data_IF_017043188273
#
_entry.id   IF_017043188273
#
_cell.length_a   1.000
_cell.length_b   1.000
_cell.length_c   1.000
_cell.angle_alpha   90.00
_cell.angle_beta   90.00
_cell.angle_gamma   90.00
#
_symmetry.space_group_name_H-M   'P 1'
#
loop_
_entity.id
_entity.type
_entity.pdbx_description
1 polymer ?
#
# COMPACT_ATOMS: atom_id res chain seq x y z
N UNK A 1 -6.31 14.33 37.10
CA UNK A 1 -8.11 13.47 37.06
C UNK A 1 -8.51 14.06 35.69
N UNK A 2 -8.41 14.24 34.33
CA UNK A 2 -9.39 14.87 33.43
C UNK A 2 -9.37 13.17 32.39
N UNK A 3 -10.41 12.90 32.36
CA UNK A 3 -10.79 11.95 31.29
C UNK A 3 -11.21 12.33 30.15
N UNK A 4 -10.48 12.62 28.96
CA UNK A 4 -10.38 13.12 27.93
C UNK A 4 -10.94 11.99 27.19
N UNK A 5 -12.23 11.03 26.97
CA UNK A 5 -13.19 10.64 26.72
C UNK A 5 -12.86 10.45 24.89
N UNK A 6 -11.53 10.44 24.06
CA UNK A 6 -11.84 10.85 22.53
C UNK A 6 -12.51 9.85 21.79
N UNK A 7 -13.95 9.99 21.80
CA UNK A 7 -14.58 9.40 20.89
C UNK A 7 -13.74 9.28 19.66
N UNK A 8 -13.51 8.42 19.55
CA UNK A 8 -12.52 7.35 18.30
C UNK A 8 -14.21 7.57 17.28
N UNK A 9 -14.08 8.67 16.56
CA UNK A 9 -15.13 8.73 15.36
C UNK A 9 -14.55 7.55 14.45
N UNK A 10 -15.48 6.90 13.72
CA UNK A 10 -15.54 6.02 12.96
C UNK A 10 -15.91 6.62 11.70
N UNK A 11 -14.96 6.05 10.41
CA UNK A 11 -14.91 6.52 9.37
C UNK A 11 -16.37 6.33 8.48
N UNK A 12 -17.72 5.00 9.67
CA UNK A 12 -18.74 5.24 8.72
C UNK A 12 -19.58 6.22 9.28
N UNK A 13 -19.08 7.40 10.20
CA UNK A 13 -20.36 7.70 11.29
C UNK A 13 -20.02 9.60 10.41
N UNK A 14 -19.11 9.47 9.17
CA UNK A 14 -19.11 10.57 8.30
C UNK A 14 -20.05 10.63 7.35
N UNK A 15 -21.09 11.95 7.23
CA UNK A 15 -21.56 11.92 6.14
C UNK A 15 -20.83 12.49 4.48
N UNK A 16 -21.20 12.26 3.50
CA UNK A 16 -21.37 12.24 2.19
C UNK A 16 -20.31 13.94 2.17
N UNK A 17 -20.95 14.88 2.85
CA UNK A 17 -20.17 16.19 2.66
C UNK A 17 -18.80 15.97 3.60
N UNK A 18 -18.85 15.55 4.47
CA UNK A 18 -17.38 15.47 5.24
C UNK A 18 -16.47 14.36 5.00
N UNK A 19 -17.47 13.46 4.32
CA UNK A 19 -15.88 13.18 3.18
C UNK A 19 -15.32 13.26 2.02
N UNK A 20 -16.28 14.67 1.56
CA UNK A 20 -16.04 15.35 0.61
C UNK A 20 -15.01 16.07 0.86
N UNK A 21 -15.26 16.75 1.91
CA UNK A 21 -14.38 17.49 2.67
C UNK A 21 -12.48 16.62 2.94
N UNK A 22 -12.65 15.81 3.63
CA UNK A 22 -12.14 14.87 3.44
C UNK A 22 -10.75 14.57 2.62
N UNK A 23 -11.42 14.28 1.36
CA UNK A 23 -10.81 14.01 -0.04
C UNK A 23 -9.94 15.34 -0.08
N UNK A 24 -10.94 16.36 -0.16
CA UNK A 24 -10.59 17.48 -0.69
C UNK A 24 -8.85 18.04 0.02
N UNK A 25 -8.88 17.75 1.33
CA UNK A 25 -7.84 17.94 2.28
C UNK A 25 -6.74 16.99 1.94
N UNK A 26 -7.21 15.98 1.68
CA UNK A 26 -5.87 15.02 1.16
C UNK A 26 -5.24 14.84 -0.20
N UNK A 27 -6.21 15.55 -0.92
CA UNK A 27 -6.09 15.55 -2.42
C UNK A 27 -4.45 16.41 -2.47
N UNK A 28 -3.68 15.54 -3.33
CA UNK A 28 -2.44 16.35 -4.25
C UNK A 28 -2.37 16.47 -5.75
N UNK A 29 -3.52 16.91 -6.35
CA UNK A 29 -3.98 17.23 -7.83
C UNK A 29 -3.80 18.56 -7.90
N UNK A 30 -2.75 18.48 -9.07
CA UNK A 30 -2.30 19.64 -9.18
C UNK A 30 -0.78 20.30 -9.07
N UNK A 31 -0.64 19.27 -7.67
CA UNK A 31 0.86 19.70 -6.87
C UNK A 31 2.17 19.61 -7.76
N UNK A 32 2.17 18.50 -8.85
CA UNK A 32 3.13 18.62 -9.74
C UNK A 32 2.68 18.26 -10.72
N UNK A 33 1.82 19.39 -11.71
CA UNK A 33 1.26 19.88 -12.44
C UNK A 33 -0.13 18.70 -13.16
N UNK A 34 -0.35 18.95 -14.34
CA UNK A 34 -1.70 18.18 -14.59
C UNK A 34 -1.21 17.23 -15.41
N UNK A 35 0.10 16.75 -15.95
CA UNK A 35 0.48 15.67 -16.15
C UNK A 35 1.29 14.77 -15.74
N UNK A 36 0.75 14.89 -14.32
CA UNK A 36 1.88 14.41 -13.36
C UNK A 36 1.33 12.52 -13.16
N UNK A 37 2.32 11.82 -13.33
CA UNK A 37 1.36 10.56 -13.41
C UNK A 37 2.13 9.68 -11.80
N UNK A 38 3.34 10.35 -11.36
CA UNK A 38 3.75 10.00 -9.94
C UNK A 38 3.52 10.25 -8.83
N UNK A 39 2.62 11.48 -8.52
CA UNK A 39 1.94 11.49 -7.52
C UNK A 39 3.07 12.17 -6.25
N UNK A 40 2.87 11.28 -5.31
CA UNK A 40 3.67 11.48 -3.77
C UNK A 40 4.82 10.81 -4.58
N UNK A 41 5.14 9.73 -5.66
CA UNK A 41 6.78 9.37 -5.71
C UNK A 41 7.31 10.65 -5.98
N UNK A 42 7.49 12.07 -6.43
CA UNK A 42 7.91 12.90 -6.85
C UNK A 42 8.49 13.38 -5.60
N UNK A 43 8.00 12.96 -4.54
CA UNK A 43 8.51 13.64 -3.13
C UNK A 43 9.99 12.45 -3.16
N UNK A 44 10.60 11.38 -3.62
CA UNK A 44 11.45 10.32 -3.35
C UNK A 44 12.91 11.36 -4.50
N UNK A 45 13.63 12.31 -4.21
CA UNK A 45 14.14 12.77 -5.16
C UNK A 45 15.89 11.98 -4.47
N UNK A 46 17.16 12.35 -5.59
CA UNK A 46 18.35 12.03 -5.31
C UNK A 46 18.83 12.32 -3.65
N UNK A 47 18.54 13.22 -3.27
CA UNK A 47 18.94 13.40 -1.76
C UNK A 47 17.92 12.38 -0.86
N UNK A 48 16.79 12.48 -0.99
CA UNK A 48 16.30 11.09 -0.38
C UNK A 48 16.85 9.60 -0.63
N UNK A 49 17.23 9.56 -1.70
CA UNK A 49 17.87 7.96 -1.78
C UNK A 49 19.07 8.00 -0.98
N UNK A 50 19.81 9.20 -1.38
CA UNK A 50 21.70 9.18 -0.36
C UNK A 50 20.95 8.85 0.81
N UNK A 51 20.11 9.73 1.58
CA UNK A 51 19.78 9.81 2.77
C UNK A 51 19.48 8.01 3.22
N UNK A 52 18.13 7.94 2.35
CA UNK A 52 17.69 6.26 3.34
C UNK A 52 19.36 4.84 3.07
N UNK A 53 20.22 5.39 1.91
CA UNK A 53 21.30 4.42 1.75
C UNK A 53 22.36 4.37 3.44
N UNK A 54 22.44 5.95 3.84
CA UNK A 54 23.07 5.88 4.75
C UNK A 54 22.79 5.28 6.01
N UNK A 55 21.24 5.12 6.18
CA UNK A 55 20.39 4.53 7.25
C UNK A 55 21.26 2.85 7.30
N UNK A 56 21.66 2.57 6.17
CA UNK A 56 22.05 0.70 6.21
C UNK A 56 23.49 0.87 7.32
N UNK A 57 22.82 -0.30 8.13
CA UNK A 57 24.64 -0.15 9.49
C UNK A 57 24.25 -1.60 9.47
N UNK A 58 23.47 -2.62 9.23
CA UNK A 58 23.97 -4.08 9.50
C UNK A 58 23.91 -4.85 8.47
N UNK A 59 23.35 -4.61 7.27
CA UNK A 59 23.01 -4.93 6.12
C UNK A 59 21.97 -6.12 6.07
N UNK A 60 21.12 -6.26 7.03
CA UNK A 60 20.34 -7.11 7.09
C UNK A 60 18.99 -6.51 6.18
N UNK A 61 18.22 -7.80 5.39
CA UNK A 61 17.27 -7.61 4.84
C UNK A 61 16.60 -8.21 4.89
N UNK A 62 15.30 -7.66 5.11
CA UNK A 62 13.84 -8.19 6.05
C UNK A 62 12.54 -8.11 4.71
N UNK A 63 12.53 -9.70 4.62
CA UNK A 63 11.73 -9.81 2.92
C UNK A 63 10.20 -8.92 3.27
N UNK A 64 9.43 -8.13 3.05
CA UNK A 64 7.70 -7.91 3.55
C UNK A 64 6.82 -8.65 2.38
N UNK A 65 7.43 -9.36 1.43
CA UNK A 65 6.50 -9.88 0.47
C UNK A 65 6.00 -11.12 1.37
N UNK A 66 5.09 -11.59 1.19
CA UNK A 66 4.27 -13.04 1.37
C UNK A 66 4.54 -13.97 0.66
N UNK A 67 5.01 -14.79 0.94
CA UNK A 67 4.85 -16.21 -0.69
C UNK A 67 3.98 -16.45 -1.40
N UNK A 68 3.76 -16.29 -2.20
CA UNK A 68 2.56 -16.05 -3.46
C UNK A 68 1.97 -17.81 -2.94
N UNK A 69 0.05 -17.47 -3.27
CA UNK A 69 -0.50 -18.80 -2.76
C UNK A 69 -0.38 -19.53 -4.06
N UNK A 70 -0.05 -20.50 -4.64
CA UNK A 70 -0.15 -21.55 -5.63
C UNK A 70 -1.22 -22.82 -5.23
N UNK A 71 -2.25 -22.56 -4.30
CA UNK A 71 -3.42 -23.35 -3.81
C UNK A 71 -4.36 -22.49 -3.57
N UNK A 72 -6.07 -22.44 -4.06
CA UNK A 72 -6.97 -21.82 -3.95
C UNK A 72 -7.23 -22.10 -2.43
N UNK A 73 -8.14 -20.74 -2.16
CA UNK A 73 -8.54 -20.98 -0.38
C UNK A 73 -9.45 -20.01 -0.96
N UNK A 74 -10.29 -19.88 0.51
CA UNK A 74 -11.68 -18.73 0.21
C UNK A 74 -10.93 -17.25 0.66
N UNK A 75 -9.45 -17.08 1.11
CA UNK A 75 -9.22 -16.17 1.20
C UNK A 75 -7.85 -15.65 -0.02
N UNK A 76 -7.49 -16.82 -0.61
CA UNK A 76 -7.29 -16.78 -2.02
C UNK A 76 -7.94 -17.30 -3.11
N UNK A 77 -8.88 -16.68 -3.78
CA UNK A 77 -9.41 -17.42 -4.60
C UNK A 77 -8.52 -17.63 -6.07
N UNK A 78 -7.91 -16.99 -6.48
CA UNK A 78 -7.03 -16.69 -7.41
C UNK A 78 -5.59 -17.12 -7.54
N UNK A 79 -5.45 -18.54 -6.85
CA UNK A 79 -3.95 -18.51 -6.68
C UNK A 79 -3.08 -18.88 -7.98
N UNK A 80 -1.61 -18.35 -7.79
CA UNK A 80 -1.00 -18.05 -8.70
C UNK A 80 -0.99 -19.69 -9.51
N UNK A 81 -0.96 -19.28 -10.97
CA UNK A 81 -0.80 -20.59 -11.51
C UNK A 81 0.85 -20.88 -12.19
N UNK A 82 1.59 -21.57 -11.56
CA UNK A 82 2.49 -22.19 -11.79
C UNK A 82 3.04 -23.10 -12.92
N UNK A 83 3.50 -22.97 -13.96
CA UNK A 83 3.73 -24.00 -14.69
C UNK A 83 5.23 -24.32 -15.41
N UNK A 84 5.75 -25.61 -14.60
CA UNK A 84 7.29 -25.84 -15.28
C UNK A 84 6.89 -26.21 -16.72
N UNK A 85 7.73 -25.77 -17.57
CA UNK A 85 7.56 -26.19 -19.10
C UNK A 85 9.26 -26.64 -19.53
N UNK A 86 9.04 -28.00 -20.13
CA UNK A 86 10.07 -28.63 -20.39
C UNK A 86 10.69 -28.66 -21.64
N UNK A 87 11.65 -27.69 -22.21
CA UNK A 87 11.61 -27.59 -23.65
C UNK A 87 12.57 -28.77 -23.88
N UNK A 88 12.22 -28.99 -25.13
CA UNK A 88 13.66 -30.66 -25.55
C UNK A 88 14.68 -30.18 -25.45
N UNK A 89 15.17 -31.43 -25.06
CA UNK A 89 16.63 -31.32 -24.00
C UNK A 89 16.51 -31.19 -22.32
N UNK A 90 18.21 -31.43 -21.67
CA UNK A 90 18.37 -31.53 -20.37
C UNK A 90 18.95 -30.65 -19.97
N UNK A 91 19.41 -29.56 -20.91
CA UNK A 91 19.86 -28.10 -20.54
C UNK A 91 19.31 -27.34 -19.54
N UNK A 92 17.50 -27.33 -19.73
CA UNK A 92 17.09 -25.97 -18.93
C UNK A 92 15.74 -26.07 -18.63
N UNK A 93 15.27 -25.80 -17.78
CA UNK A 93 13.95 -25.78 -17.25
C UNK A 93 13.26 -24.25 -17.35
N UNK A 94 11.98 -23.96 -17.69
CA UNK A 94 11.76 -22.57 -17.78
C UNK A 94 10.31 -22.39 -16.86
N UNK A 95 10.06 -21.80 -16.24
CA UNK A 95 8.82 -21.26 -15.41
C UNK A 95 7.46 -20.26 -16.38
N UNK A 96 6.58 -20.81 -16.27
CA UNK A 96 5.46 -19.71 -16.50
C UNK A 96 4.59 -19.73 -15.60
N UNK A 97 4.13 -18.12 -15.33
CA UNK A 97 3.02 -17.54 -14.37
C UNK A 97 2.40 -16.85 -14.64
N UNK A 98 0.91 -17.03 -13.99
CA UNK A 98 0.24 -15.81 -14.14
C UNK A 98 -0.34 -15.79 -12.81
N UNK A 99 -0.87 -14.34 -12.71
CA UNK A 99 -0.59 -13.92 -11.71
C UNK A 99 -2.10 -13.15 -11.77
N UNK A 100 -2.78 -12.89 -10.81
CA UNK A 100 -4.19 -12.02 -10.38
C UNK A 100 -3.40 -11.45 -9.56
N UNK A 101 -2.96 -10.15 -9.62
CA UNK A 101 -2.50 -8.96 -8.63
C UNK A 101 -3.24 -8.07 -7.67
N UNK A 102 -4.17 -8.31 -7.65
CA UNK A 102 -5.20 -7.82 -6.92
C UNK A 102 -5.62 -8.87 -5.89
N UNK A 103 -5.60 -9.78 -5.99
CA UNK A 103 -6.37 -11.26 -5.23
C UNK A 103 -5.54 -10.59 -3.58
N UNK A 104 -6.29 -10.93 -2.26
CA UNK A 104 -6.04 -10.04 -0.86
C UNK A 104 -5.04 -10.75 -0.44
N UNK A 105 -4.22 -12.36 -1.13
CA UNK A 105 -3.18 -12.61 -0.45
C UNK A 105 -2.05 -12.49 -1.24
N UNK A 106 -2.10 -11.83 -2.23
CA UNK A 106 -0.83 -10.80 -3.37
C UNK A 106 -0.11 -10.11 -2.58
N UNK A 107 1.08 -10.12 -2.78
CA UNK A 107 2.00 -8.93 -2.16
C UNK A 107 1.86 -7.84 -3.25
N UNK A 108 1.71 -6.91 -3.58
CA UNK A 108 1.69 -6.05 -4.90
C UNK A 108 1.74 -4.70 -4.54
N UNK A 109 1.70 -3.80 -5.93
CA UNK A 109 2.04 -2.53 -5.61
C UNK A 109 1.07 -2.61 -6.63
N UNK A 110 -0.11 -1.59 -6.07
CA UNK A 110 -1.07 -0.77 -6.41
C UNK A 110 -0.90 0.92 -6.84
N UNK A 111 -1.33 0.94 -8.34
CA UNK A 111 -0.76 2.45 -8.75
C UNK A 111 -2.25 3.37 -8.88
N UNK A 112 -1.72 4.84 -9.16
CA UNK A 112 -3.04 5.97 -9.16
C UNK A 112 -3.73 5.34 -9.85
N UNK A 113 -3.95 4.77 -10.89
CA UNK A 113 -5.07 4.42 -12.04
C UNK A 113 -6.03 3.60 -11.50
N UNK A 114 -5.84 2.75 -10.06
CA UNK A 114 -6.38 1.99 -9.48
C UNK A 114 -7.74 2.35 -8.96
N UNK A 115 -7.38 3.96 -8.50
CA UNK A 115 -8.16 4.62 -7.31
C UNK A 115 -9.31 5.51 -7.91
N UNK A 116 -10.60 5.44 -7.51
CA UNK A 116 -11.41 6.69 -7.92
C UNK A 116 -12.45 6.96 -6.87
N UNK A 117 -12.76 8.57 -6.95
CA UNK A 117 -13.50 8.80 -5.79
C UNK A 117 -14.57 9.92 -6.92
N UNK A 118 -15.46 9.45 -6.91
CA UNK A 118 -17.03 10.11 -7.94
C UNK A 118 -16.81 9.92 -9.18
N UNK A 119 -15.93 8.79 -9.85
CA UNK A 119 -15.74 8.59 -11.00
C UNK A 119 -14.02 9.15 -11.67
N UNK A 120 -13.81 10.06 -10.76
CA UNK A 120 -12.57 10.94 -10.96
C UNK A 120 -11.47 10.08 -10.29
N UNK A 121 -9.85 10.07 -11.11
CA UNK A 121 -8.49 9.74 -10.75
C UNK A 121 -8.22 11.03 -10.69
N UNK A 122 -6.76 10.48 -9.92
CA UNK A 122 -5.66 11.34 -9.72
C UNK A 122 -5.59 12.63 -10.94
N UNK A 123 -5.48 13.74 -10.20
CA UNK A 123 -5.37 15.33 -11.34
C UNK A 123 -6.67 15.11 -11.67
N UNK A 124 -7.95 14.42 -11.11
CA UNK A 124 -9.42 14.85 -11.44
C UNK A 124 -9.65 14.16 -12.71
N UNK A 125 -8.87 13.32 -13.47
CA UNK A 125 -8.80 12.29 -14.60
C UNK A 125 -9.99 11.75 -14.34
N UNK A 126 -11.53 12.17 -15.76
CA UNK A 126 -12.32 11.00 -15.66
C UNK A 126 -11.91 9.25 -15.54
N UNK A 127 -12.37 8.56 -15.39
CA UNK A 127 -12.42 7.24 -14.94
C UNK A 127 -11.82 7.05 -16.79
N UNK A 128 -12.90 7.17 -17.79
CA UNK A 128 -12.91 6.63 -19.05
C UNK A 128 -11.57 6.85 -19.88
N UNK A 129 -10.95 7.89 -18.88
CA UNK A 129 -9.65 8.16 -20.20
C UNK A 129 -8.38 7.64 -18.70
N UNK A 130 -8.57 7.51 -17.95
CA UNK A 130 -7.80 6.21 -17.36
C UNK A 130 -7.35 4.91 -17.58
N UNK A 131 -8.69 4.34 -17.43
CA UNK A 131 -8.71 2.90 -17.58
C UNK A 131 -9.37 2.56 -19.09
N UNK A 132 -8.21 2.07 -19.96
CA UNK A 132 -8.50 1.94 -21.07
C UNK A 132 -9.11 0.12 -21.27
N UNK A 133 -9.08 -0.48 -22.36
CA UNK A 133 -10.19 -1.93 -23.00
C UNK A 133 -9.27 -2.72 -22.45
N UNK A 134 -7.47 -2.77 -22.46
CA UNK A 134 -7.18 -4.00 -21.62
C UNK A 134 -5.82 -3.55 -20.90
N UNK A 135 -5.44 -2.05 -20.78
CA UNK A 135 -4.58 -1.93 -19.74
C UNK A 135 -4.93 -0.38 -19.63
N UNK A 136 -4.34 0.13 -18.33
CA UNK A 136 -4.13 1.08 -18.13
C UNK A 136 -3.74 2.26 -19.34
N UNK A 137 -4.16 3.76 -19.59
CA UNK A 137 -3.64 4.73 -20.09
C UNK A 137 -2.89 5.44 -19.49
N UNK A 138 -3.02 6.13 -18.01
CA UNK A 138 -2.86 6.85 -17.24
C UNK A 138 -2.56 6.33 -16.21
N UNK A 139 -1.60 6.66 -15.82
CA UNK A 139 -1.41 6.35 -14.10
C UNK A 139 -0.76 4.58 -13.68
N UNK A 140 -0.20 3.93 -14.62
CA UNK A 140 -0.07 2.96 -14.37
C UNK A 140 1.66 2.51 -13.66
N UNK A 141 1.96 1.32 -13.59
CA UNK A 141 2.75 1.19 -13.09
C UNK A 141 3.96 1.39 -13.21
N UNK A 142 4.42 1.79 -14.60
CA UNK A 142 4.87 2.36 -15.41
C UNK A 142 5.59 3.79 -14.92
N UNK A 143 4.73 4.24 -14.14
CA UNK A 143 5.11 5.72 -13.45
C UNK A 143 6.38 5.57 -12.76
N UNK A 144 6.41 4.16 -11.50
CA UNK A 144 6.82 4.01 -10.68
C UNK A 144 8.31 3.09 -10.91
N UNK A 145 8.84 3.19 -12.28
CA UNK A 145 10.25 2.58 -13.08
C UNK A 145 11.44 2.51 -12.53
N UNK A 146 11.40 3.76 -11.62
CA UNK A 146 12.81 3.92 -10.80
C UNK A 146 12.69 3.82 -9.50
N UNK A 147 11.97 2.96 -9.42
CA UNK A 147 11.73 2.36 -7.95
C UNK A 147 11.14 2.99 -7.15
N UNK A 148 11.56 2.31 -5.57
CA UNK A 148 11.11 3.25 -4.20
C UNK A 148 12.10 2.86 -4.02
N UNK A 149 13.29 3.59 -3.32
CA UNK A 149 14.05 3.45 -2.50
C UNK A 149 14.08 4.65 -1.19
N UNK A 150 13.62 5.07 -0.43
CA UNK A 150 13.46 6.03 0.75
C UNK A 150 13.28 5.42 2.23
N UNK A 151 13.10 5.83 2.78
CA UNK A 151 13.68 5.62 4.68
C UNK A 151 12.09 5.26 4.74
N UNK A 152 11.81 3.82 5.07
CA UNK A 152 10.75 2.67 5.62
C UNK A 152 10.42 3.35 7.20
N UNK A 153 9.13 3.58 7.63
CA UNK A 153 8.83 3.83 9.18
C UNK A 153 7.70 3.02 9.19
N UNK A 154 8.17 1.95 10.23
CA UNK A 154 7.20 0.89 10.79
C UNK A 154 6.03 1.23 11.85
N UNK A 155 4.73 1.39 11.18
CA UNK A 155 3.98 1.89 12.60
C UNK A 155 2.84 0.71 12.78
N UNK A 156 3.32 -0.41 14.28
CA UNK A 156 2.93 -1.38 14.34
C UNK A 156 1.34 -0.81 15.25
N UNK A 157 0.35 -0.89 14.82
CA UNK A 157 -1.64 -0.71 15.00
C UNK A 157 -1.55 -1.57 15.72
N UNK A 158 -1.20 -2.80 15.43
CA UNK A 158 -1.96 -3.78 16.37
C UNK A 158 -1.30 -4.06 18.02
N UNK A 159 0.12 -4.04 17.91
CA UNK A 159 0.86 -3.75 19.19
C UNK A 159 0.58 -2.64 19.79
N UNK A 160 0.38 -1.31 19.42
CA UNK A 160 0.04 -0.19 20.53
C UNK A 160 -1.87 -0.29 20.61
N UNK A 161 -2.05 -1.06 20.10
CA UNK A 161 -3.61 -1.48 20.71
C UNK A 161 -3.54 -2.31 21.63
N UNK A 162 -2.69 -3.11 21.78
CA UNK A 162 -2.38 -4.06 22.74
C UNK A 162 -2.74 -5.35 21.99
N UNK A 163 -2.97 -5.51 20.79
CA UNK A 163 -3.83 -6.76 20.03
C UNK A 163 -3.13 -7.55 19.13
N UNK A 164 -3.03 -8.73 19.26
CA UNK A 164 -2.26 -9.38 18.14
C UNK A 164 -2.92 -9.20 16.70
N UNK A 165 -3.71 -8.56 16.51
CA UNK A 165 -4.29 -8.19 14.73
C UNK A 165 -5.69 -7.02 15.41
N UNK A 166 -5.82 -6.28 13.96
CA UNK A 166 -7.32 -5.99 13.99
C UNK A 166 -8.39 -6.63 13.56
N UNK A 167 -9.52 -6.60 13.87
CA UNK A 167 -10.91 -6.95 13.46
C UNK A 167 -11.34 -6.29 11.90
N UNK A 168 -11.55 -7.30 11.22
CA UNK A 168 -12.34 -6.87 10.28
C UNK A 168 -12.37 -5.74 9.47
N UNK A 169 -13.46 -5.18 10.42
CA UNK A 169 -14.52 -4.27 10.45
C UNK A 169 -13.96 -3.03 11.09
N UNK A 170 -12.75 -3.20 11.93
CA UNK A 170 -11.80 -1.96 12.68
C UNK A 170 -10.93 -0.92 11.45
N UNK A 171 -11.00 0.26 11.82
CA UNK A 171 -10.46 1.02 11.44
C UNK A 171 -9.03 1.67 12.06
N UNK A 172 -8.39 2.21 10.88
CA UNK A 172 -6.78 3.08 11.38
C UNK A 172 -7.18 4.27 10.95
N UNK A 173 -7.05 4.58 12.86
CA UNK A 173 -7.39 6.53 12.55
C UNK A 173 -6.56 7.24 12.59
N UNK A 174 -6.03 8.70 12.69
CA UNK A 174 -5.01 9.34 12.91
C UNK A 174 -3.98 9.11 14.55
N UNK A 175 -5.22 9.08 15.30
CA UNK A 175 -5.10 8.55 16.76
C UNK A 175 -3.83 7.40 16.77
N UNK A 176 -4.72 6.18 16.11
CA UNK A 176 -3.50 5.33 15.80
C UNK A 176 -2.22 5.29 15.79
N UNK A 177 -1.98 6.13 14.58
CA UNK A 177 -0.83 6.47 13.84
C UNK A 177 0.26 6.94 14.71
N UNK A 178 -0.41 8.06 15.71
CA UNK A 178 0.18 8.52 16.18
C UNK A 178 0.68 7.47 17.68
N UNK A 179 -0.46 6.79 17.74
CA UNK A 179 -0.17 5.76 19.47
C UNK A 179 0.70 4.95 18.86
N UNK A 180 0.77 4.54 17.24
CA UNK A 180 2.13 3.29 16.93
C UNK A 180 3.89 4.23 16.79
N UNK A 181 3.10 5.62 16.24
CA UNK A 181 4.41 6.60 16.40
C UNK A 181 5.41 6.80 17.78
N UNK A 182 4.47 6.62 18.64
CA UNK A 182 4.72 6.49 20.43
C UNK A 182 5.40 5.17 21.06
N UNK A 183 4.47 4.37 20.15
CA UNK A 183 4.76 2.82 20.88
C UNK A 183 6.30 2.08 20.13
N UNK A 184 6.61 2.67 19.00
CA UNK A 184 7.93 2.56 18.40
C UNK A 184 9.05 3.24 18.41
N UNK A 185 8.40 4.85 19.36
CA UNK A 185 9.72 5.65 19.69
C UNK A 185 10.45 5.89 17.79
N UNK A 186 9.35 6.20 16.84
CA UNK A 186 9.79 6.91 15.82
C UNK A 186 8.61 8.10 15.41
N UNK A 187 9.31 8.48 14.32
CA UNK A 187 8.22 9.96 13.51
C UNK A 187 8.22 9.48 12.23
N UNK A 188 7.07 9.46 11.30
CA UNK A 188 6.85 10.01 10.21
C UNK A 188 7.61 11.10 10.01
N UNK A 189 8.63 11.21 8.87
CA UNK A 189 8.76 12.90 8.02
C UNK A 189 8.66 12.86 6.73
N UNK A 190 8.76 14.06 6.27
CA UNK A 190 8.22 14.34 4.43
C UNK A 190 9.41 13.30 4.18
N UNK A 191 8.68 12.59 2.95
CA UNK A 191 9.71 11.58 2.35
C UNK A 191 9.30 10.17 2.57
N UNK A 192 9.02 9.58 3.52
CA UNK A 192 9.03 8.61 4.74
C UNK A 192 8.03 7.33 3.48
N UNK A 193 8.35 6.38 3.67
CA UNK A 193 7.46 5.33 3.09
C UNK A 193 6.67 4.79 4.38
N UNK A 194 5.85 5.18 4.70
CA UNK A 194 4.83 4.40 5.89
C UNK A 194 4.14 3.05 5.00
N UNK A 195 4.91 2.29 7.06
CA UNK A 195 4.48 0.68 6.77
C UNK A 195 3.33 0.28 8.28
N UNK A 196 2.11 0.50 7.61
CA UNK A 196 1.32 0.22 8.49
C UNK A 196 0.43 -1.21 8.90
N UNK A 197 1.31 -1.89 9.96
CA UNK A 197 1.09 -3.19 10.71
C UNK A 197 -0.22 -3.16 11.00
N UNK A 198 -1.06 -4.17 10.58
CA UNK A 198 -2.08 -4.36 11.53
C UNK A 198 -2.32 -5.90 11.89
N UNK A 199 -1.42 -6.77 11.60
CA UNK A 199 -1.86 -7.85 12.34
C UNK A 199 -2.73 -8.87 11.51
N UNK A 200 -2.97 -8.49 10.01
CA UNK A 200 -4.07 -9.24 8.96
C UNK A 200 -4.02 -10.87 8.48
N UNK A 201 -2.11 -10.64 8.41
CA UNK A 201 -1.79 -11.87 8.48
C UNK A 201 -2.03 -12.87 9.19
N UNK A 202 -1.53 -12.86 10.63
CA UNK A 202 -2.22 -13.38 11.80
C UNK A 202 -3.22 -13.83 12.02
N UNK A 203 -4.26 -12.73 11.51
CA UNK A 203 -5.51 -12.54 11.72
C UNK A 203 -6.63 -13.79 10.42
N UNK A 204 -6.03 -13.70 9.59
CA UNK A 204 -6.02 -14.74 8.28
C UNK A 204 -6.19 -16.11 8.96
N UNK A 205 -4.81 -16.64 9.53
CA UNK A 205 -4.52 -17.50 9.98
C UNK A 205 -5.51 -18.27 11.04
N UNK A 206 -5.48 -17.30 11.95
CA UNK A 206 -6.64 -17.66 13.15
C UNK A 206 -7.95 -18.10 12.42
N UNK A 207 -8.92 -17.52 11.62
CA UNK A 207 -9.88 -17.40 11.24
C UNK A 207 -9.77 -18.49 9.77
#
# INVERSE_FOLDING_TARGET
>A
MADTDATTEHPRDLSDAELDELFERCSNHGRWGDDDERGTLNLIDEEVRRRAAALVREGMAVPLGRPMPVAGSTIAPHPVVLQLLEPPGDRTAIDAVAITSHDSQMTHIDTLGHAFYKGRGYNGRPRSEVVGPTALNLFSVAAARDGFFCRGVLLDVAAARNVPYLAADEYVTTADLEAAERHGNVRVGPSDALVVHTGRAERLIAE
#
